data_IF_690703386412
#
_entry.id   IF_690703386412
#
_cell.length_a   1.000
_cell.length_b   1.000
_cell.length_c   1.000
_cell.angle_alpha   90.00
_cell.angle_beta   90.00
_cell.angle_gamma   90.00
#
_symmetry.space_group_name_H-M   'P 1'
#
loop_
_entity.id
_entity.type
_entity.pdbx_description
1 polymer ?
#
# COMPACT_ATOMS: atom_id res chain seq x y z
N UNK A 1 5.44 -10.87 -2.46
CA UNK A 1 6.15 -11.29 -0.97
C UNK A 1 7.46 -9.73 -1.20
N UNK A 2 6.73 -8.99 -0.03
CA UNK A 2 5.67 -8.61 1.17
C UNK A 2 5.22 -7.32 0.95
N UNK A 3 4.20 -7.45 2.22
CA UNK A 3 3.64 -6.59 3.03
C UNK A 3 2.68 -7.00 4.00
N UNK A 4 3.78 -8.15 4.64
CA UNK A 4 2.77 -9.05 5.91
C UNK A 4 4.08 -9.84 7.00
N UNK A 5 5.31 -8.49 7.12
CA UNK A 5 5.68 -8.71 8.29
C UNK A 5 6.92 -9.91 8.70
N UNK A 6 7.21 -11.03 6.81
CA UNK A 6 8.00 -11.79 6.68
C UNK A 6 9.17 -11.47 6.21
N UNK A 7 10.12 -10.45 6.75
CA UNK A 7 11.13 -9.91 5.70
C UNK A 7 11.69 -11.03 5.31
N UNK A 8 12.01 -11.65 3.73
CA UNK A 8 12.67 -12.50 3.53
C UNK A 8 13.94 -11.85 3.00
N UNK A 9 15.56 -12.39 3.19
CA UNK A 9 16.25 -11.68 2.29
C UNK A 9 16.40 -11.38 0.55
N UNK A 10 16.88 -10.60 0.54
CA UNK A 10 16.93 -10.39 -1.36
C UNK A 10 17.42 -11.60 -1.97
N UNK A 11 18.23 -12.76 -1.19
CA UNK A 11 17.97 -13.81 -2.23
C UNK A 11 16.85 -14.82 -1.63
N UNK A 12 16.56 -14.91 -0.69
CA UNK A 12 15.04 -15.39 -0.69
C UNK A 12 14.10 -15.09 -1.08
N UNK A 13 14.07 -13.78 -1.61
CA UNK A 13 12.89 -13.22 -2.63
C UNK A 13 13.23 -13.22 -3.84
N UNK A 14 14.27 -13.84 -4.48
CA UNK A 14 15.24 -14.08 -5.66
C UNK A 14 14.76 -15.67 -6.12
N UNK A 15 15.26 -16.44 -5.03
CA UNK A 15 14.61 -18.12 -5.30
C UNK A 15 13.34 -18.26 -5.43
N UNK A 16 12.48 -17.22 -4.82
CA UNK A 16 10.74 -17.71 -4.99
C UNK A 16 10.29 -16.88 -6.33
N UNK A 17 10.89 -15.89 -6.64
CA UNK A 17 10.77 -15.38 -8.13
C UNK A 17 11.44 -16.30 -8.84
N UNK A 18 12.78 -16.96 -9.12
CA UNK A 18 13.04 -18.07 -9.86
C UNK A 18 12.16 -19.24 -9.98
N UNK A 19 11.68 -19.49 -8.81
CA UNK A 19 11.20 -21.20 -8.33
C UNK A 19 9.05 -20.57 -9.50
N UNK A 20 8.94 -19.49 -9.15
CA UNK A 20 7.52 -18.86 -9.69
C UNK A 20 7.50 -18.95 -11.59
N UNK A 21 9.14 -18.95 -11.97
CA UNK A 21 9.22 -18.44 -13.37
C UNK A 21 9.30 -19.71 -14.10
N UNK A 22 10.08 -20.63 -13.37
CA UNK A 22 9.86 -21.72 -13.81
C UNK A 22 8.84 -22.86 -13.59
N UNK A 23 7.71 -22.53 -12.29
CA UNK A 23 6.99 -23.03 -12.70
C UNK A 23 6.07 -23.25 -13.40
N UNK A 24 6.15 -21.84 -13.99
CA UNK A 24 5.19 -21.13 -14.96
C UNK A 24 5.42 -21.99 -16.49
N UNK A 25 6.53 -22.65 -16.37
CA UNK A 25 7.20 -23.35 -18.02
C UNK A 25 6.98 -22.29 -18.89
N UNK A 26 7.24 -21.52 -19.19
CA UNK A 26 7.09 -20.17 -20.46
C UNK A 26 8.21 -20.50 -21.78
N UNK A 27 7.33 -20.47 -22.90
CA UNK A 27 8.51 -20.93 -23.85
C UNK A 27 9.37 -19.97 -24.38
N UNK A 28 9.33 -18.68 -23.59
CA UNK A 28 10.64 -17.79 -23.61
C UNK A 28 11.12 -17.63 -21.87
N UNK A 29 11.98 -17.82 -21.68
CA UNK A 29 12.92 -17.39 -20.07
C UNK A 29 13.48 -15.93 -20.35
N UNK A 30 13.30 -15.32 -19.53
CA UNK A 30 14.53 -14.23 -19.62
C UNK A 30 14.80 -14.27 -18.21
N UNK A 31 16.38 -14.02 -17.61
CA UNK A 31 17.12 -13.97 -16.71
C UNK A 31 17.93 -12.77 -16.52
N UNK A 32 17.33 -11.93 -16.22
CA UNK A 32 17.91 -10.55 -15.89
C UNK A 32 18.68 -10.66 -14.30
N UNK A 33 20.30 -10.84 -14.65
CA UNK A 33 20.71 -10.55 -13.23
C UNK A 33 20.36 -11.74 -12.13
N UNK A 34 19.79 -12.89 -12.45
CA UNK A 34 18.88 -13.95 -11.81
C UNK A 34 19.85 -14.60 -10.17
N UNK A 35 21.05 -14.16 -10.35
CA UNK A 35 21.53 -14.65 -9.50
C UNK A 35 22.49 -13.84 -8.67
N UNK A 36 22.71 -12.70 -9.08
CA UNK A 36 23.22 -11.45 -8.27
C UNK A 36 23.02 -11.46 -6.33
N UNK A 37 21.47 -11.58 -6.19
CA UNK A 37 21.69 -11.24 -4.51
C UNK A 37 21.74 -12.76 -3.59
N UNK A 38 22.58 -13.72 -4.48
CA UNK A 38 22.43 -15.22 -3.64
C UNK A 38 24.25 -15.15 -3.09
N UNK A 39 24.49 -15.99 -2.08
CA UNK A 39 25.14 -16.45 -1.81
C UNK A 39 26.16 -17.43 -2.85
N UNK A 40 27.01 -17.77 -2.74
CA UNK A 40 27.96 -18.41 -3.29
C UNK A 40 27.23 -20.02 -3.53
N UNK A 41 27.00 -20.60 -1.99
CA UNK A 41 26.73 -21.55 -2.29
C UNK A 41 24.91 -21.88 -2.51
N UNK A 42 24.60 -21.25 -2.40
CA UNK A 42 23.23 -21.10 -3.17
C UNK A 42 23.29 -21.09 -4.61
N UNK A 43 23.89 -19.94 -4.97
CA UNK A 43 24.27 -19.60 -6.44
C UNK A 43 24.48 -20.79 -7.02
N UNK A 44 25.30 -21.60 -6.89
CA UNK A 44 25.67 -23.40 -7.30
C UNK A 44 24.15 -24.14 -7.51
N UNK A 45 23.12 -24.18 -6.34
CA UNK A 45 22.50 -24.61 -6.41
C UNK A 45 21.42 -24.52 -7.46
N UNK A 46 20.65 -23.00 -7.48
CA UNK A 46 20.11 -22.61 -8.19
C UNK A 46 20.42 -22.38 -9.92
N UNK A 47 21.88 -21.95 -9.70
CA UNK A 47 22.11 -22.18 -11.39
C UNK A 47 22.39 -23.10 -12.03
N UNK A 48 22.53 -24.86 -11.32
CA UNK A 48 21.90 -25.96 -11.68
C UNK A 48 20.63 -26.15 -12.02
N UNK A 49 19.68 -25.78 -11.38
CA UNK A 49 18.35 -25.61 -11.40
C UNK A 49 17.79 -25.00 -12.43
N UNK A 50 18.42 -24.05 -12.53
CA UNK A 50 18.37 -22.71 -13.77
C UNK A 50 18.59 -23.24 -15.52
N UNK A 51 19.81 -24.00 -15.35
CA UNK A 51 20.34 -25.16 -16.28
C UNK A 51 19.55 -26.10 -16.75
N UNK A 52 18.85 -26.83 -15.84
CA UNK A 52 17.89 -27.88 -16.21
C UNK A 52 16.75 -27.18 -17.28
N UNK A 53 16.13 -25.84 -16.33
CA UNK A 53 15.16 -25.45 -16.39
C UNK A 53 15.49 -24.55 -18.22
N UNK A 54 16.40 -24.53 -18.51
CA UNK A 54 16.86 -23.94 -19.68
C UNK A 54 16.24 -24.74 -21.50
N UNK A 55 16.29 -26.47 -20.16
CA UNK A 55 16.40 -27.09 -21.99
C UNK A 55 15.31 -27.17 -22.37
N UNK A 56 15.06 -26.83 -23.54
CA UNK A 56 13.87 -26.81 -24.90
C UNK A 56 12.83 -25.70 -24.49
N UNK A 57 13.93 -24.35 -24.01
CA UNK A 57 13.56 -23.47 -23.96
C UNK A 57 14.29 -22.22 -24.55
N UNK A 58 13.97 -21.12 -24.76
CA UNK A 58 14.56 -19.80 -25.72
C UNK A 58 14.50 -19.40 -24.36
N UNK A 59 16.31 -18.86 -23.88
CA UNK A 59 16.60 -18.20 -22.60
C UNK A 59 17.44 -17.20 -23.06
N UNK A 60 17.00 -15.74 -23.07
CA UNK A 60 17.98 -14.69 -22.36
C UNK A 60 18.47 -14.31 -21.63
N UNK A 61 19.59 -14.00 -21.01
CA UNK A 61 20.43 -13.84 -20.11
C UNK A 61 21.19 -12.99 -19.67
N UNK A 62 20.40 -12.09 -18.94
CA UNK A 62 21.62 -10.66 -18.56
C UNK A 62 22.28 -11.16 -17.25
N UNK A 63 23.92 -11.31 -17.48
CA UNK A 63 24.72 -11.62 -16.19
C UNK A 63 25.95 -10.65 -16.37
N UNK A 64 25.99 -10.62 -15.30
CA UNK A 64 27.36 -10.08 -14.45
C UNK A 64 28.46 -11.30 -14.45
N UNK A 65 27.86 -12.29 -14.37
CA UNK A 65 28.81 -13.39 -13.68
C UNK A 65 29.53 -14.22 -14.93
N UNK A 66 30.90 -14.51 -15.00
CA UNK A 66 31.28 -15.25 -16.27
C UNK A 66 30.68 -16.90 -15.97
N UNK A 67 30.30 -17.54 -14.83
CA UNK A 67 29.75 -18.65 -14.49
C UNK A 67 28.41 -18.70 -15.48
N UNK A 68 27.85 -17.95 -15.48
CA UNK A 68 26.40 -17.72 -16.22
C UNK A 68 26.30 -17.61 -17.56
N UNK A 69 27.56 -16.85 -18.11
CA UNK A 69 27.45 -16.60 -19.69
C UNK A 69 28.74 -17.58 -20.26
N UNK A 70 29.64 -18.49 -19.74
CA UNK A 70 30.41 -19.04 -20.41
C UNK A 70 29.61 -20.92 -21.00
N UNK A 71 28.52 -20.99 -20.13
CA UNK A 71 27.72 -21.78 -21.02
C UNK A 71 26.76 -21.60 -22.16
N UNK A 72 26.63 -20.30 -22.27
CA UNK A 72 25.57 -19.80 -23.03
C UNK A 72 26.13 -20.40 -25.13
N UNK A 73 24.96 -20.55 -25.33
CA UNK A 73 25.38 -21.15 -26.75
C UNK A 73 25.75 -20.13 -27.93
N UNK A 74 25.71 -18.78 -27.75
CA UNK A 74 25.88 -17.60 -28.13
C UNK A 74 25.60 -16.37 -27.05
N UNK A 75 26.69 -15.65 -26.90
CA UNK A 75 27.05 -14.36 -26.12
C UNK A 75 26.84 -13.53 -27.29
N UNK A 76 26.11 -12.30 -26.88
CA UNK A 76 26.11 -10.74 -27.28
C UNK A 76 26.59 -9.63 -26.47
N UNK A 77 27.82 -9.28 -27.06
CA UNK A 77 28.17 -7.71 -26.37
C UNK A 77 27.63 -6.58 -26.98
N UNK A 78 27.22 -6.18 -26.17
CA UNK A 78 26.53 -4.31 -25.79
C UNK A 78 27.62 -3.65 -25.72
N UNK A 79 27.58 -2.62 -26.98
CA UNK A 79 28.18 -1.53 -26.08
C UNK A 79 27.16 -0.16 -27.28
N UNK A 80 26.95 0.73 -26.25
CA UNK A 80 26.44 2.21 -26.46
C UNK A 80 24.73 1.28 -27.37
N UNK A 81 24.15 0.77 -26.89
CA UNK A 81 23.13 0.20 -27.27
C UNK A 81 23.35 -0.58 -28.51
N UNK A 82 24.18 -0.65 -28.99
CA UNK A 82 24.71 -1.71 -30.40
C UNK A 82 25.78 -2.85 -30.14
N UNK A 83 25.20 -4.01 -30.71
CA UNK A 83 25.73 -5.36 -30.66
C UNK A 83 27.01 -4.98 -31.10
N UNK A 84 28.16 -5.78 -30.55
CA UNK A 84 29.89 -5.12 -30.68
C UNK A 84 30.22 -6.14 -31.68
N UNK A 85 29.84 -7.55 -30.83
CA UNK A 85 30.47 -9.24 -30.81
C UNK A 85 29.27 -10.05 -30.31
N UNK A 86 29.36 -11.17 -31.37
CA UNK A 86 28.37 -11.94 -31.31
C UNK A 86 29.23 -13.34 -31.43
N UNK A 87 28.86 -14.50 -30.85
CA UNK A 87 30.04 -15.58 -30.89
C UNK A 87 29.73 -16.46 -29.89
N UNK A 88 30.31 -18.03 -30.08
CA UNK A 88 30.53 -18.90 -28.38
C UNK A 88 31.38 -18.06 -27.62
N UNK A 89 31.49 -18.64 -26.61
CA UNK A 89 32.53 -18.11 -25.77
C UNK A 89 34.14 -18.48 -26.21
N UNK A 90 34.34 -19.73 -27.10
CA UNK A 90 35.93 -19.98 -27.37
C UNK A 90 36.13 -18.76 -28.56
N UNK A 91 35.34 -19.12 -29.93
CA UNK A 91 35.36 -17.83 -30.44
C UNK A 91 35.96 -16.35 -30.25
N UNK A 92 35.10 -16.10 -29.29
CA UNK A 92 35.09 -14.67 -28.36
C UNK A 92 36.40 -14.34 -27.80
N UNK A 93 37.20 -15.37 -26.87
CA UNK A 93 38.36 -15.32 -26.15
C UNK A 93 39.49 -15.44 -27.29
N UNK A 94 39.23 -15.75 -28.55
CA UNK A 94 40.12 -15.75 -29.61
C UNK A 94 40.78 -14.49 -30.30
N UNK A 95 39.58 -13.60 -30.16
CA UNK A 95 40.12 -11.99 -30.60
C UNK A 95 41.12 -11.64 -29.35
N UNK A 96 42.32 -10.89 -30.12
CA UNK A 96 43.41 -10.43 -29.51
C UNK A 96 42.57 -9.41 -28.57
N UNK A 97 41.80 -8.62 -29.00
CA UNK A 97 41.45 -7.03 -28.73
C UNK A 97 39.90 -6.78 -28.77
N UNK A 98 38.98 -8.04 -28.33
CA UNK A 98 38.13 -8.61 -28.13
C UNK A 98 36.95 -7.89 -26.96
N UNK A 99 36.33 -6.75 -27.30
CA UNK A 99 35.66 -6.43 -25.81
C UNK A 99 34.88 -7.15 -24.61
N UNK A 100 34.52 -8.69 -25.53
CA UNK A 100 34.42 -10.05 -24.62
C UNK A 100 35.73 -10.36 -23.82
N UNK A 101 36.63 -10.52 -24.38
CA UNK A 101 38.16 -11.50 -23.81
C UNK A 101 38.90 -9.99 -22.72
N UNK A 102 38.22 -8.89 -22.63
CA UNK A 102 38.96 -7.84 -21.65
C UNK A 102 37.86 -8.08 -20.72
N UNK A 103 36.43 -8.05 -20.77
CA UNK A 103 35.84 -8.21 -19.48
C UNK A 103 36.05 -8.90 -18.71
N UNK A 104 36.20 -10.34 -19.19
CA UNK A 104 36.45 -12.00 -18.88
C UNK A 104 37.68 -11.64 -17.96
N UNK A 105 39.21 -11.39 -18.52
CA UNK A 105 40.26 -10.88 -18.37
C UNK A 105 39.74 -10.27 -16.78
N UNK A 106 39.51 -8.58 -16.78
CA UNK A 106 39.14 -8.09 -15.87
C UNK A 106 38.29 -8.91 -14.48
N UNK A 107 37.29 -9.43 -14.87
CA UNK A 107 36.53 -10.43 -14.25
C UNK A 107 37.28 -11.49 -13.09
N UNK A 108 38.35 -11.79 -14.27
CA UNK A 108 39.06 -12.91 -13.30
C UNK A 108 40.36 -12.71 -12.34
N UNK A 109 41.11 -11.32 -12.43
CA UNK A 109 41.90 -10.50 -11.80
C UNK A 109 40.72 -9.94 -10.15
N UNK A 110 39.96 -9.39 -10.42
CA UNK A 110 38.98 -9.53 -9.23
C UNK A 110 38.44 -10.22 -8.61
N UNK A 111 38.25 -11.71 -8.82
CA UNK A 111 37.96 -12.96 -8.24
C UNK A 111 39.30 -13.49 -7.73
N UNK A 112 40.38 -12.90 -8.03
CA UNK A 112 41.72 -13.76 -7.50
C UNK A 112 42.32 -12.65 -6.22
N UNK A 113 41.96 -11.31 -6.71
CA UNK A 113 41.93 -10.34 -5.48
C UNK A 113 41.02 -11.00 -4.29
N UNK A 114 40.00 -10.89 -4.62
CA UNK A 114 38.76 -11.46 -3.75
C UNK A 114 39.40 -12.53 -2.57
N UNK A 115 40.02 -13.93 -3.26
CA UNK A 115 40.58 -14.50 -3.06
C UNK A 115 41.47 -14.59 -2.03
N UNK A 116 42.67 -13.85 -2.83
CA UNK A 116 43.55 -13.38 -1.65
C UNK A 116 43.73 -12.49 -0.35
N UNK A 117 42.63 -11.76 -0.36
CA UNK A 117 42.29 -11.27 0.66
C UNK A 117 41.26 -11.88 1.71
N UNK A 118 40.64 -12.77 1.17
CA UNK A 118 40.17 -14.01 2.45
C UNK A 118 41.20 -14.63 2.91
N UNK A 119 42.36 -15.31 2.27
CA UNK A 119 43.29 -15.92 3.03
C UNK A 119 44.38 -15.12 3.85
N UNK A 120 44.76 -14.02 3.47
CA UNK A 120 45.06 -13.21 4.61
C UNK A 120 44.70 -12.58 5.62
N UNK A 121 43.28 -12.67 5.99
CA UNK A 121 42.40 -12.50 7.24
C UNK A 121 42.09 -13.75 8.08
N UNK A 122 42.76 -15.01 7.49
CA UNK A 122 42.59 -16.41 8.36
C UNK A 122 44.11 -16.58 8.90
N UNK A 123 45.30 -15.75 8.39
CA UNK A 123 46.61 -16.05 9.29
C UNK A 123 46.81 -15.59 10.60
N UNK A 124 45.73 -14.44 11.23
CA UNK A 124 45.64 -13.61 12.45
C UNK A 124 44.71 -14.47 13.22
N UNK A 125 44.36 -15.62 13.49
CA UNK A 125 44.07 -15.95 14.54
C UNK A 125 44.04 -17.49 15.54
N UNK A 126 45.71 -18.02 15.60
CA UNK A 126 45.79 -19.19 15.86
C UNK A 126 46.65 -18.75 17.72
N UNK A 127 45.77 -18.44 18.59
CA UNK A 127 46.40 -18.38 20.15
C UNK A 127 45.11 -18.83 21.01
N UNK A 128 44.72 -20.05 21.40
CA UNK A 128 43.93 -19.89 22.88
C UNK A 128 42.69 -20.48 22.37
N UNK A 129 41.85 -21.75 22.89
CA UNK A 129 42.29 -22.49 23.82
C UNK A 129 42.08 -23.99 23.51
N UNK A 130 42.50 -25.03 24.00
CA UNK A 130 42.97 -25.99 24.34
C UNK A 130 41.34 -26.57 25.16
N UNK A 131 40.98 -27.88 25.09
CA UNK A 131 40.17 -28.97 26.06
C UNK A 131 37.97 -28.77 25.73
N UNK A 132 38.07 -29.57 25.07
CA UNK A 132 37.07 -30.65 25.61
C UNK A 132 36.76 -31.69 24.59
N UNK A 133 36.82 -32.89 24.60
CA UNK A 133 36.35 -34.04 24.03
C UNK A 133 35.18 -34.25 24.65
N UNK A 134 33.79 -34.50 23.84
CA UNK A 134 32.96 -35.35 23.87
C UNK A 134 32.31 -36.19 23.23
N UNK A 135 32.25 -37.17 23.20
CA UNK A 135 31.26 -38.21 22.27
C UNK A 135 29.84 -37.69 22.77
N UNK A 136 28.96 -38.58 21.01
CA UNK A 136 27.95 -38.97 21.26
C UNK A 136 26.70 -38.81 20.13
N UNK A 137 26.70 -39.29 19.32
CA UNK A 137 25.57 -40.24 18.67
C UNK A 137 24.15 -39.37 18.11
N UNK A 138 23.24 -39.39 17.15
CA UNK A 138 22.59 -39.49 16.56
C UNK A 138 20.78 -39.76 17.29
N UNK A 139 20.43 -38.16 16.39
CA UNK A 139 18.73 -38.57 16.20
C UNK A 139 18.11 -36.88 15.35
N UNK A 140 17.98 -37.39 14.53
CA UNK A 140 16.48 -36.61 14.46
C UNK A 140 15.33 -37.50 12.70
N UNK A 141 14.28 -38.35 12.78
CA UNK A 141 13.93 -38.64 11.97
C UNK A 141 13.06 -37.43 10.72
N UNK A 142 12.59 -37.72 10.24
CA UNK A 142 11.84 -37.20 9.27
C UNK A 142 10.22 -36.97 9.75
N UNK A 143 9.59 -35.92 10.15
CA UNK A 143 8.00 -35.78 10.37
C UNK A 143 7.19 -34.79 9.10
N UNK A 144 6.86 -35.79 8.22
CA UNK A 144 5.44 -35.89 7.24
C UNK A 144 4.81 -34.20 7.20
N UNK A 145 5.20 -34.04 5.66
CA UNK A 145 4.20 -32.65 5.42
C UNK A 145 2.86 -33.09 5.18
N UNK A 146 1.72 -32.41 5.89
CA UNK A 146 0.28 -32.89 5.23
C UNK A 146 0.27 -31.80 4.35
N UNK A 147 -0.65 -32.69 3.48
CA UNK A 147 -1.31 -31.85 2.30
C UNK A 147 -2.17 -30.92 2.63
N UNK A 148 -2.37 -29.71 2.33
CA UNK A 148 -3.67 -28.86 2.34
C UNK A 148 -4.36 -28.94 0.77
N UNK A 149 -5.11 -29.15 0.64
CA UNK A 149 -5.84 -29.37 -0.17
C UNK A 149 -6.61 -27.81 -0.51
N UNK A 150 -6.10 -27.47 -1.86
CA UNK A 150 -6.48 -26.21 -2.35
C UNK A 150 -8.23 -26.70 -2.33
N UNK A 151 -9.22 -25.88 -1.78
CA UNK A 151 -10.55 -25.74 -1.83
C UNK A 151 -11.54 -24.00 -2.25
N UNK A 152 -11.16 -23.79 -2.99
CA UNK A 152 -12.32 -22.19 -2.90
C UNK A 152 -12.73 -21.61 -1.70
N UNK A 153 -12.19 -20.38 -0.94
CA UNK A 153 -12.83 -19.64 -0.59
C UNK A 153 -12.47 -18.26 -0.40
N UNK A 154 -12.55 -17.21 -1.35
CA UNK A 154 -11.57 -16.03 -1.44
C UNK A 154 -13.01 -15.05 -1.01
N UNK A 155 -13.74 -15.23 -0.49
CA UNK A 155 -14.56 -14.01 -0.27
C UNK A 155 -15.50 -13.79 1.56
N UNK A 156 -14.62 -14.94 2.12
CA UNK A 156 -15.16 -15.11 4.00
C UNK A 156 -14.42 -14.19 4.94
N UNK A 157 -12.90 -14.13 4.70
CA UNK A 157 -12.16 -13.93 5.30
C UNK A 157 -12.25 -12.78 6.05
N UNK A 158 -12.28 -12.01 5.68
CA UNK A 158 -12.25 -10.41 6.05
C UNK A 158 -13.21 -10.07 6.96
N UNK A 159 -13.92 -10.90 7.41
CA UNK A 159 -15.47 -10.52 8.45
C UNK A 159 -15.26 -11.28 10.29
N UNK A 160 -13.55 -11.21 10.68
CA UNK A 160 -13.31 -11.81 11.59
C UNK A 160 -11.83 -11.00 12.31
N UNK A 161 -12.45 -10.37 13.75
CA UNK A 161 -11.60 -10.00 14.61
C UNK A 161 -11.57 -8.68 14.42
N UNK A 162 -12.41 -7.32 14.41
CA UNK A 162 -12.85 -6.03 14.97
C UNK A 162 -12.76 -6.61 16.58
N UNK A 163 -12.23 -5.86 17.42
CA UNK A 163 -12.57 -5.78 18.78
C UNK A 163 -12.72 -4.49 19.01
N UNK A 164 -14.09 -4.90 20.24
CA UNK A 164 -14.91 -2.94 19.44
C UNK A 164 -14.57 -2.74 20.87
N UNK A 165 -13.46 -1.43 19.45
CA UNK A 165 -13.39 -0.59 19.80
C UNK A 165 -14.21 0.30 20.36
N UNK A 166 -13.97 1.55 22.05
CA UNK A 166 -15.18 1.66 22.35
C UNK A 166 -15.81 2.80 21.48
N UNK A 167 -16.78 3.52 21.24
CA UNK A 167 -17.33 4.19 20.73
C UNK A 167 -17.10 5.49 21.44
N UNK A 168 -16.13 6.57 20.68
CA UNK A 168 -16.12 7.75 21.04
C UNK A 168 -17.26 8.25 21.69
N UNK A 169 -17.35 9.22 23.46
CA UNK A 169 -18.48 9.83 23.35
C UNK A 169 -18.62 10.90 22.56
N UNK A 170 -19.88 11.00 21.89
CA UNK A 170 -20.27 12.16 20.54
C UNK A 170 -19.97 13.83 21.42
N UNK A 171 -20.23 13.87 22.58
CA UNK A 171 -19.73 15.09 23.44
C UNK A 171 -17.54 15.30 22.76
N UNK A 172 -17.26 14.24 22.71
CA UNK A 172 -15.79 14.68 22.76
C UNK A 172 -15.10 14.85 21.44
N UNK A 173 -16.48 14.18 20.31
CA UNK A 173 -16.51 14.95 18.78
C UNK A 173 -16.65 16.20 18.82
N UNK A 174 -17.96 16.90 19.61
CA UNK A 174 -18.30 18.00 19.75
C UNK A 174 -17.25 18.94 20.14
N UNK A 175 -16.17 18.63 21.10
CA UNK A 175 -15.42 19.44 21.96
C UNK A 175 -14.50 19.81 20.43
N UNK A 176 -14.13 18.92 20.20
CA UNK A 176 -12.58 18.82 18.33
C UNK A 176 -13.24 20.24 17.88
N UNK A 177 -14.58 20.78 17.58
CA UNK A 177 -14.65 21.88 16.87
C UNK A 177 -14.62 23.18 17.95
N UNK A 178 -14.24 23.10 19.18
CA UNK A 178 -13.97 24.21 19.72
C UNK A 178 -13.76 25.68 18.83
N UNK A 179 -12.31 25.77 17.92
CA UNK A 179 -11.93 26.50 17.60
C UNK A 179 -13.21 27.52 16.43
N UNK A 180 -14.01 26.64 15.78
CA UNK A 180 -15.02 27.23 15.03
C UNK A 180 -16.00 27.12 15.88
N UNK A 181 -16.28 27.64 17.62
CA UNK A 181 -17.36 27.74 18.14
C UNK A 181 -18.26 28.54 17.45
N UNK A 182 -18.05 30.50 16.96
CA UNK A 182 -18.75 31.38 16.38
C UNK A 182 -19.64 30.42 14.99
N UNK A 183 -19.14 29.73 14.36
CA UNK A 183 -19.71 29.67 13.45
C UNK A 183 -20.74 28.49 13.43
N UNK A 184 -20.00 28.09 14.55
CA UNK A 184 -21.22 26.82 15.36
C UNK A 184 -22.86 27.58 15.78
N UNK A 185 -22.30 28.72 16.48
CA UNK A 185 -23.67 29.45 17.30
C UNK A 185 -24.51 30.00 16.36
N UNK A 186 -23.40 30.46 15.34
CA UNK A 186 -24.33 31.20 13.99
C UNK A 186 -25.28 30.02 13.41
N UNK A 187 -25.03 28.81 13.27
CA UNK A 187 -25.44 27.40 12.50
C UNK A 187 -26.77 27.76 13.47
N UNK A 188 -26.08 27.03 14.95
CA UNK A 188 -27.71 27.13 15.88
C UNK A 188 -28.74 28.06 16.20
N UNK A 189 -28.21 29.15 15.84
CA UNK A 189 -29.10 30.10 15.78
C UNK A 189 -30.09 30.48 14.84
N UNK A 190 -30.11 29.87 13.76
CA UNK A 190 -30.08 29.90 12.12
C UNK A 190 -31.29 28.64 12.15
N UNK A 191 -30.67 27.83 12.62
CA UNK A 191 -31.33 26.64 12.85
C UNK A 191 -32.86 26.69 13.46
N UNK A 192 -32.48 27.14 14.78
CA UNK A 192 -33.72 27.26 15.71
C UNK A 192 -34.76 28.41 14.94
N UNK A 193 -33.96 29.42 14.25
CA UNK A 193 -35.01 30.47 13.07
C UNK A 193 -35.92 29.55 12.35
N UNK A 194 -35.58 28.52 11.62
CA UNK A 194 -35.61 27.41 10.29
C UNK A 194 -37.08 26.84 11.48
N UNK A 195 -36.44 26.41 12.40
CA UNK A 195 -37.29 25.64 13.23
C UNK A 195 -39.12 26.12 12.99
N UNK A 196 -38.42 27.45 13.70
CA UNK A 196 -40.04 28.49 14.24
C UNK A 196 -40.65 28.99 12.89
N UNK A 197 -39.90 29.13 12.01
CA UNK A 197 -40.44 29.00 10.43
C UNK A 197 -41.59 28.12 10.10
N UNK A 198 -41.34 27.22 10.58
CA UNK A 198 -42.70 25.84 10.66
C UNK A 198 -43.92 26.13 11.42
N UNK A 199 -43.53 26.21 12.40
CA UNK A 199 -45.27 26.30 13.04
C UNK A 199 -45.75 28.18 12.07
N UNK A 200 -45.16 28.81 12.08
CA UNK A 200 -45.38 30.09 11.39
C UNK A 200 -46.16 29.95 10.55
N UNK A 201 -45.39 29.22 9.44
CA UNK A 201 -45.75 28.49 8.14
C UNK A 201 -47.55 27.67 8.54
N UNK A 202 -47.32 26.63 9.14
CA UNK A 202 -48.71 25.98 9.70
C UNK A 202 -49.86 27.21 9.79
N UNK A 203 -49.42 27.71 10.93
CA UNK A 203 -50.46 28.72 11.13
C UNK A 203 -51.41 29.71 9.95
N UNK A 204 -50.39 30.14 9.49
CA UNK A 204 -50.77 30.94 8.15
C UNK A 204 -51.34 30.73 6.93
N UNK A 205 -51.17 29.06 6.35
CA UNK A 205 -51.81 28.64 6.19
C UNK A 205 -53.42 28.34 6.58
N UNK A 206 -53.41 27.82 7.96
CA UNK A 206 -54.52 27.58 8.38
C UNK A 206 -55.39 28.87 8.81
N UNK A 207 -54.97 29.89 8.79
CA UNK A 207 -55.88 31.41 8.63
C UNK A 207 -56.07 31.49 7.47
N UNK A 208 -55.38 31.23 6.20
CA UNK A 208 -55.71 31.37 4.75
C UNK A 208 -56.86 30.82 4.41
N UNK A 209 -57.25 29.61 5.49
CA UNK A 209 -58.02 28.71 5.35
C UNK A 209 -59.68 29.11 5.42
N UNK A 210 -59.43 29.38 6.57
CA UNK A 210 -60.14 29.90 7.53
C UNK A 210 -61.21 31.16 7.02
N UNK A 211 -60.22 32.53 6.37
CA UNK A 211 -60.61 33.16 5.73
C UNK A 211 -61.87 33.05 4.48
N UNK A 212 -61.75 31.43 3.89
CA UNK A 212 -62.80 31.69 2.66
C UNK A 212 -63.69 31.37 3.51
N UNK A 213 -64.03 31.37 4.59
CA UNK A 213 -65.83 31.16 5.27
C UNK A 213 -65.99 32.70 5.40
N UNK A 214 -65.73 33.61 5.53
CA UNK A 214 -66.10 34.93 5.52
C UNK A 214 -66.77 35.14 4.26
N UNK A 215 -68.26 35.89 4.44
CA UNK A 215 -69.21 36.32 4.02
C UNK A 215 -69.24 37.52 3.29
N UNK A 216 -68.87 37.75 3.57
CA UNK A 216 -68.15 39.68 2.39
C UNK A 216 -67.15 39.44 1.55
N UNK A 217 -67.32 39.37 0.16
CA UNK A 217 -66.31 38.98 -0.94
C UNK A 217 -65.16 40.31 -0.61
N UNK A 218 -65.51 41.65 -0.34
CA UNK A 218 -64.30 42.88 -0.12
C UNK A 218 -63.72 42.44 0.62
N UNK A 219 -63.99 42.21 1.86
CA UNK A 219 -63.05 41.43 3.01
C UNK A 219 -62.23 40.17 2.83
N UNK A 220 -62.63 39.15 1.92
CA UNK A 220 -61.59 38.16 1.60
C UNK A 220 -60.61 38.63 0.77
N UNK A 221 -61.19 39.64 -0.14
CA UNK A 221 -59.88 39.76 -1.27
C UNK A 221 -58.72 41.16 -0.44
N UNK A 222 -58.99 41.69 0.28
CA UNK A 222 -58.28 42.11 1.30
C UNK A 222 -57.23 41.37 2.48
N UNK A 223 -57.95 40.73 3.12
CA UNK A 223 -56.97 39.92 3.59
C UNK A 223 -55.94 38.66 2.95
N UNK A 224 -56.56 38.21 2.06
CA UNK A 224 -55.93 37.39 1.20
C UNK A 224 -54.59 38.21 0.91
N UNK A 225 -54.55 39.17 0.11
CA UNK A 225 -53.48 40.23 -0.59
C UNK A 225 -52.64 40.50 0.81
N UNK A 226 -52.74 40.41 2.21
CA UNK A 226 -52.24 40.47 3.29
C UNK A 226 -51.61 39.30 3.31
N UNK A 227 -51.66 38.47 3.28
CA UNK A 227 -51.59 37.18 3.93
C UNK A 227 -50.48 36.96 2.27
N UNK A 228 -50.80 36.89 1.19
CA UNK A 228 -49.88 36.84 -0.21
C UNK A 228 -48.48 37.09 0.40
N UNK A 229 -48.83 38.85 0.99
CA UNK A 229 -47.52 39.16 0.96
C UNK A 229 -46.84 38.93 2.04
N UNK A 230 -47.05 38.24 3.56
CA UNK A 230 -46.92 37.56 4.52
C UNK A 230 -46.33 36.20 3.79
N UNK A 231 -46.76 35.58 2.83
CA UNK A 231 -46.17 34.35 2.64
C UNK A 231 -44.47 34.38 1.33
N UNK A 232 -44.93 35.50 1.05
CA UNK A 232 -43.73 36.05 -0.08
C UNK A 232 -42.17 36.44 0.90
N UNK A 233 -42.84 36.94 1.95
CA UNK A 233 -41.73 37.27 2.77
C UNK A 233 -41.16 36.60 3.82
N UNK A 234 -41.70 35.57 3.96
CA UNK A 234 -41.71 34.03 4.74
C UNK A 234 -40.68 33.37 3.52
N UNK A 235 -41.47 33.22 2.80
CA UNK A 235 -40.19 32.42 1.66
C UNK A 235 -38.52 33.38 1.80
N UNK A 236 -38.61 34.15 1.50
CA UNK A 236 -37.67 35.50 1.15
C UNK A 236 -36.55 34.94 2.75
N UNK A 237 -36.86 35.53 3.80
CA UNK A 237 -36.84 35.32 4.93
C UNK A 237 -36.17 33.57 4.91
N UNK A 238 -36.82 32.01 4.48
CA UNK A 238 -36.49 31.67 4.80
C UNK A 238 -35.66 30.75 4.11
N UNK A 239 -35.69 31.45 2.91
CA UNK A 239 -34.34 31.34 1.78
C UNK A 239 -32.96 31.64 2.25
N UNK A 240 -33.03 33.23 2.68
CA UNK A 240 -31.89 33.63 3.15
C UNK A 240 -31.21 32.96 4.63
N UNK A 241 -32.44 32.74 5.63
CA UNK A 241 -31.77 31.83 6.70
C UNK A 241 -31.21 30.75 6.26
N UNK A 242 -31.86 29.81 5.27
CA UNK A 242 -31.52 28.46 5.02
C UNK A 242 -29.90 28.35 4.18
N UNK A 243 -29.83 29.30 3.65
CA UNK A 243 -28.44 29.72 3.13
C UNK A 243 -27.49 29.54 4.51
N UNK A 244 -27.73 30.63 5.00
CA UNK A 244 -26.46 30.94 6.28
C UNK A 244 -26.47 29.21 6.96
N UNK A 245 -27.28 28.98 7.56
CA UNK A 245 -27.20 28.09 8.18
C UNK A 245 -26.50 26.62 7.46
N UNK A 246 -26.96 26.50 6.09
CA UNK A 246 -26.03 25.22 5.40
C UNK A 246 -24.32 25.71 5.43
N UNK A 247 -24.07 27.30 4.79
CA UNK A 247 -22.88 27.91 4.79
C UNK A 247 -22.32 27.36 6.03
N UNK A 248 -22.78 27.77 7.37
CA UNK A 248 -22.46 27.94 8.91
C UNK A 248 -21.78 26.60 9.03
N UNK A 249 -22.95 25.91 8.88
CA UNK A 249 -22.45 23.88 9.01
C UNK A 249 -21.53 23.60 8.10
N UNK A 250 -21.39 23.94 6.94
CA UNK A 250 -20.37 23.20 5.86
C UNK A 250 -19.61 23.24 6.22
N UNK A 251 -18.48 24.89 6.36
CA UNK A 251 -17.37 25.50 6.84
C UNK A 251 -16.86 24.56 8.23
N UNK A 252 -17.88 24.42 8.85
CA UNK A 252 -17.68 24.27 10.29
C UNK A 252 -17.32 22.47 10.07
N UNK A 253 -17.93 21.69 9.48
CA UNK A 253 -17.60 20.00 8.83
C UNK A 253 -16.16 20.24 8.39
N UNK A 254 -16.37 20.96 7.57
CA UNK A 254 -14.66 21.05 6.22
C UNK A 254 -13.75 21.10 7.91
N UNK A 255 -13.36 22.19 8.46
CA UNK A 255 -12.58 22.42 9.16
C UNK A 255 -12.19 21.09 9.95
N UNK A 256 -13.69 20.59 10.74
CA UNK A 256 -13.42 19.47 11.52
C UNK A 256 -12.87 18.28 11.13
N UNK A 257 -13.44 18.40 9.96
CA UNK A 257 -12.62 17.14 8.74
C UNK A 257 -11.75 16.73 8.63
N UNK A 258 -10.57 17.91 7.91
CA UNK A 258 -9.13 18.71 8.14
C UNK A 258 -8.57 18.53 9.35
N UNK A 259 -8.89 18.64 10.34
CA UNK A 259 -8.15 18.84 11.68
C UNK A 259 -8.14 17.18 11.79
N UNK A 260 -9.14 16.35 11.71
CA UNK A 260 -9.42 14.96 12.38
C UNK A 260 -8.62 14.17 11.45
N UNK A 261 -8.32 14.35 10.42
CA UNK A 261 -7.18 14.09 9.19
C UNK A 261 -5.70 14.02 9.42
N UNK A 262 -5.86 15.39 10.03
CA UNK A 262 -3.97 15.87 10.28
C UNK A 262 -3.43 15.28 11.53
N UNK A 263 -5.04 15.51 12.49
CA UNK A 263 -4.28 14.78 13.98
C UNK A 263 -4.24 13.25 13.75
N UNK A 264 -5.09 12.61 13.04
CA UNK A 264 -5.19 10.60 13.14
C UNK A 264 -3.71 10.78 12.14
N UNK A 265 -3.18 11.20 10.95
CA UNK A 265 -2.33 11.14 10.08
C UNK A 265 -0.96 11.53 11.14
N UNK A 266 -0.88 12.38 11.93
CA UNK A 266 0.19 12.25 12.99
C UNK A 266 0.28 12.12 13.80
N UNK A 267 -0.38 10.66 14.71
CA UNK A 267 -0.63 10.11 15.33
C UNK A 267 -0.32 8.90 14.92
N UNK A 268 -0.77 8.55 13.61
CA UNK A 268 -0.52 7.17 13.39
C UNK A 268 0.98 7.14 12.54
N UNK A 269 1.89 7.87 12.47
CA UNK A 269 3.30 8.15 11.76
C UNK A 269 4.17 8.06 13.35
N UNK A 270 3.33 8.19 14.55
CA UNK A 270 3.92 8.24 15.70
C UNK A 270 4.05 6.58 15.95
N UNK A 271 3.64 5.29 15.35
CA UNK A 271 3.75 4.35 16.15
C UNK A 271 5.24 3.69 15.97
N UNK A 272 5.15 2.56 16.36
CA UNK A 272 6.30 2.15 16.37
C UNK A 272 6.32 1.25 14.96
N UNK A 273 7.13 1.01 13.98
CA UNK A 273 7.25 -0.14 12.66
C UNK A 273 6.76 -1.50 13.03
N UNK A 274 7.00 -1.72 14.17
CA UNK A 274 6.08 -3.60 14.33
C UNK A 274 4.61 -3.13 14.55
N UNK A 275 4.00 -2.13 14.79
CA UNK A 275 2.47 -1.84 14.36
C UNK A 275 2.01 -1.98 13.17
N UNK A 276 3.14 -1.36 11.76
CA UNK A 276 2.55 -1.64 10.67
C UNK A 276 2.78 -2.97 10.27
N UNK A 277 3.40 -3.69 10.75
CA UNK A 277 3.43 -5.39 10.42
C UNK A 277 2.42 -6.42 10.65
N UNK A 278 1.46 -5.27 11.07
CA UNK A 278 -0.01 -6.18 11.33
C UNK A 278 -0.68 -6.37 10.19
N UNK A 279 -1.60 -7.43 9.87
CA UNK A 279 -2.43 -7.14 8.76
C UNK A 279 -3.52 -6.55 8.68
N UNK A 280 -3.80 -5.93 10.31
CA UNK A 280 -4.65 -5.24 10.50
C UNK A 280 -4.86 -3.48 10.16
N UNK A 281 -3.52 -3.44 9.96
CA UNK A 281 -2.81 -1.90 9.54
C UNK A 281 -1.78 -2.04 8.72
N UNK A 282 -2.11 -2.94 7.58
CA UNK A 282 -1.61 -2.88 6.34
C UNK A 282 -2.05 -1.14 5.65
N UNK A 283 -0.92 -1.03 4.48
CA UNK A 283 -1.15 0.61 4.36
C UNK A 283 -2.18 0.82 3.53
N UNK A 284 -3.25 -0.24 2.72
CA UNK A 284 -4.35 0.12 2.01
C UNK A 284 -5.38 0.44 3.13
N UNK A 285 -5.20 -0.68 4.20
CA UNK A 285 -6.31 -0.31 5.09
C UNK A 285 -6.54 1.04 5.88
N UNK A 286 -4.97 1.41 6.23
CA UNK A 286 -4.79 2.73 7.01
C UNK A 286 -5.26 4.00 5.92
N UNK A 287 -5.33 3.71 4.78
CA UNK A 287 -5.52 4.40 3.60
C UNK A 287 -7.33 4.57 3.61
N UNK A 288 -7.61 3.46 3.82
CA UNK A 288 -9.16 3.37 3.73
C UNK A 288 -9.70 4.27 5.10
N UNK A 289 -9.25 3.87 6.25
CA UNK A 289 -9.87 4.18 7.40
C UNK A 289 -9.45 6.10 7.57
N UNK A 290 -8.37 6.92 6.99
CA UNK A 290 -8.35 8.18 7.01
C UNK A 290 -8.96 8.45 6.15
N UNK A 291 -9.32 7.69 4.43
CA UNK A 291 -10.28 8.15 3.55
C UNK A 291 -11.61 8.28 4.14
N UNK A 292 -12.20 7.35 4.69
CA UNK A 292 -13.45 7.25 5.10
C UNK A 292 -14.01 7.45 6.44
N UNK A 293 -13.07 7.15 7.59
CA UNK A 293 -13.21 7.20 9.50
C UNK A 293 -13.18 8.47 9.28
N UNK A 294 -12.68 9.56 8.91
CA UNK A 294 -12.03 10.69 8.97
C UNK A 294 -13.31 12.12 7.93
N UNK A 295 -14.25 11.43 7.50
CA UNK A 295 -15.04 12.10 6.47
C UNK A 295 -16.35 11.82 7.48
N UNK A 296 -16.74 12.73 8.06
CA UNK A 296 -17.60 12.79 9.15
C UNK A 296 -19.07 14.17 8.59
#
# INVERSE_FOLDING_TARGET
VGERGIQLSGGQKQRIAIARAIIKSPQILLLDEATSALDSESERVVQAALDQARLGRTTIVIAHRLSTIRNADTIAVLQEGKVIEIGAHDSLMQLKNGAYSSMVRLQQMKNKEEEQHSTLAQESMTVATSDCMSNRAQNCRPTSLSSITVSDKASQVVARASEPTAVPSFGKLLLMNKPEWKEAIVGCACAIAIGAIQPVYSFAKGTMISIYFLHDHQEIQSKVRIYTVVFLSLAILCFLVNILQHYNFAIMGEHLTKRIRERMLSKMLTFEIGWFDQEKNSTGVICSKLAKDANV
#
